data_IF_268889053987
#
_entry.id   IF_268889053987
#
_cell.length_a   1.000
_cell.length_b   1.000
_cell.length_c   1.000
_cell.angle_alpha   90.00
_cell.angle_beta   90.00
_cell.angle_gamma   90.00
#
_symmetry.space_group_name_H-M   'P 1'
#
loop_
_entity.id
_entity.type
_entity.pdbx_description
1 polymer ?
#
# COMPACT_ATOMS: atom_id res chain seq x y z
N UNK A 1 15.94 6.86 -7.80
CA UNK A 1 17.16 5.14 -7.80
C UNK A 1 16.45 4.06 -8.83
N UNK A 2 17.39 3.68 -9.48
CA UNK A 2 16.99 2.52 -10.67
C UNK A 2 17.75 1.61 -10.11
N UNK A 3 16.25 0.48 -9.84
CA UNK A 3 16.44 -0.88 -9.47
C UNK A 3 17.32 -2.27 -10.29
N UNK A 4 18.56 -2.41 -9.37
CA UNK A 4 19.77 -3.14 -10.22
C UNK A 4 18.87 -4.06 -10.28
N UNK A 5 19.28 -5.11 -11.54
CA UNK A 5 19.13 -6.51 -11.93
C UNK A 5 20.78 -6.95 -12.44
N UNK A 6 20.49 -8.18 -11.53
CA UNK A 6 22.06 -9.08 -11.75
C UNK A 6 21.50 -9.96 -12.79
N UNK A 7 22.31 -10.40 -14.00
CA UNK A 7 22.06 -11.27 -14.78
C UNK A 7 22.89 -12.11 -15.05
N UNK A 8 22.67 -13.25 -14.74
CA UNK A 8 23.52 -14.45 -15.05
C UNK A 8 23.47 -15.51 -16.34
N UNK A 9 24.57 -15.90 -17.31
CA UNK A 9 23.74 -16.68 -18.01
C UNK A 9 25.07 -17.97 -18.32
N UNK A 10 24.90 -19.17 -18.32
CA UNK A 10 25.56 -20.23 -18.37
C UNK A 10 26.29 -20.74 -20.17
N UNK A 11 25.42 -19.59 -20.87
CA UNK A 11 25.86 -19.38 -22.20
C UNK A 11 25.13 -20.82 -23.34
N UNK A 12 24.36 -21.41 -22.58
CA UNK A 12 23.86 -22.74 -23.08
C UNK A 12 22.32 -22.77 -23.33
N UNK A 13 21.57 -21.64 -23.07
CA UNK A 13 20.22 -21.73 -23.02
C UNK A 13 19.68 -21.14 -21.63
N UNK A 14 20.42 -21.09 -20.74
CA UNK A 14 19.65 -20.98 -19.50
C UNK A 14 20.00 -19.21 -19.05
N UNK A 15 19.21 -18.50 -18.84
CA UNK A 15 19.77 -17.22 -18.24
C UNK A 15 18.59 -17.04 -16.85
N UNK A 16 18.98 -16.32 -15.72
CA UNK A 16 18.70 -16.26 -14.77
C UNK A 16 18.84 -14.55 -14.42
N UNK A 17 17.50 -13.85 -14.30
CA UNK A 17 17.47 -12.77 -13.31
C UNK A 17 17.13 -12.53 -11.77
N UNK A 18 18.19 -11.97 -10.91
CA UNK A 18 17.74 -11.91 -9.59
C UNK A 18 17.58 -10.18 -9.54
N UNK A 19 17.05 -9.93 -7.98
CA UNK A 19 16.98 -8.86 -8.11
C UNK A 19 16.91 -9.03 -6.54
N UNK A 20 16.57 -7.30 -5.56
CA UNK A 20 16.49 -7.71 -4.25
C UNK A 20 15.89 -6.64 -3.38
N UNK A 21 14.73 -7.14 -2.74
CA UNK A 21 13.85 -5.71 -2.19
C UNK A 21 13.28 -6.44 -0.89
N UNK A 22 13.17 -5.68 -0.15
CA UNK A 22 13.00 -5.81 1.48
C UNK A 22 13.43 -7.17 2.11
N UNK A 23 15.13 -7.06 1.70
CA UNK A 23 15.34 -8.32 2.16
C UNK A 23 15.48 -9.26 1.73
N UNK A 24 14.74 -9.63 0.20
CA UNK A 24 14.10 -11.03 -0.04
C UNK A 24 14.66 -11.08 -1.86
N UNK A 25 14.91 -11.70 -2.15
CA UNK A 25 16.01 -12.05 -3.90
C UNK A 25 14.71 -12.66 -4.30
N UNK A 26 14.27 -11.82 -5.65
CA UNK A 26 13.52 -12.34 -6.66
C UNK A 26 14.15 -12.93 -7.43
N UNK A 27 13.82 -13.88 -8.28
CA UNK A 27 14.31 -14.51 -9.53
C UNK A 27 13.64 -14.97 -10.56
N UNK A 28 13.84 -14.73 -11.84
CA UNK A 28 13.56 -15.14 -13.08
C UNK A 28 14.44 -15.87 -13.39
N UNK A 29 13.97 -16.95 -14.42
CA UNK A 29 14.57 -17.92 -15.16
C UNK A 29 14.12 -17.69 -16.45
N UNK A 30 14.52 -17.93 -17.44
CA UNK A 30 14.63 -18.33 -18.84
C UNK A 30 15.15 -19.58 -19.49
N UNK A 31 14.53 -20.95 -19.96
CA UNK A 31 15.49 -21.81 -20.32
C UNK A 31 15.10 -21.82 -21.85
N UNK A 32 15.92 -22.67 -22.76
CA UNK A 32 15.85 -22.45 -24.40
C UNK A 32 15.63 -23.58 -24.48
N UNK A 33 14.53 -24.71 -25.07
CA UNK A 33 14.15 -25.55 -25.45
C UNK A 33 15.85 -26.40 -25.95
N UNK A 34 15.96 -27.35 -25.96
CA UNK A 34 17.26 -28.40 -26.88
C UNK A 34 17.14 -28.11 -28.64
N UNK A 35 15.94 -28.25 -28.77
CA UNK A 35 15.45 -28.44 -30.35
C UNK A 35 15.48 -26.81 -30.56
N UNK A 36 15.34 -25.38 -29.95
CA UNK A 36 15.25 -24.64 -30.19
C UNK A 36 16.75 -23.79 -30.39
N UNK A 37 16.68 -22.16 -31.46
CA UNK A 37 17.78 -21.73 -31.58
C UNK A 37 17.80 -20.88 -30.18
N UNK A 38 18.95 -21.01 -29.99
CA UNK A 38 19.07 -19.94 -28.82
C UNK A 38 19.36 -18.23 -28.83
N UNK A 39 18.48 -17.54 -28.17
CA UNK A 39 18.94 -16.24 -28.41
C UNK A 39 18.83 -15.42 -27.23
N UNK A 40 19.91 -14.90 -26.66
CA UNK A 40 20.44 -14.22 -25.67
C UNK A 40 19.52 -13.03 -25.32
N UNK A 41 19.15 -12.47 -25.94
CA UNK A 41 18.51 -11.11 -26.10
C UNK A 41 17.56 -11.10 -25.82
N UNK A 42 16.25 -12.53 -26.13
CA UNK A 42 14.97 -13.01 -25.71
C UNK A 42 15.08 -13.53 -24.52
N UNK A 43 16.01 -14.27 -24.58
CA UNK A 43 16.45 -14.76 -22.99
C UNK A 43 16.37 -13.87 -21.47
N UNK A 44 17.29 -12.94 -21.89
CA UNK A 44 17.23 -12.28 -20.53
C UNK A 44 16.00 -11.02 -20.63
N UNK A 45 15.37 -10.71 -22.19
CA UNK A 45 14.23 -10.14 -21.87
C UNK A 45 13.23 -10.75 -20.93
N UNK A 46 12.89 -12.56 -21.48
CA UNK A 46 12.03 -13.08 -20.52
C UNK A 46 12.26 -13.39 -19.14
N UNK A 47 13.50 -13.72 -18.84
CA UNK A 47 14.01 -13.75 -17.40
C UNK A 47 14.20 -12.27 -16.78
N UNK A 48 14.40 -11.25 -16.73
CA UNK A 48 13.86 -10.06 -16.66
C UNK A 48 12.33 -9.83 -16.28
N UNK A 49 11.60 -10.09 -17.32
CA UNK A 49 9.99 -10.03 -17.11
C UNK A 49 9.87 -11.05 -15.45
N UNK A 50 9.73 -12.41 -16.01
CA UNK A 50 9.36 -12.97 -14.90
C UNK A 50 9.97 -12.69 -13.60
N UNK A 51 11.30 -12.21 -13.37
CA UNK A 51 11.74 -10.91 -12.37
C UNK A 51 10.73 -10.43 -11.55
N UNK A 52 10.56 -9.56 -12.79
CA UNK A 52 9.67 -8.18 -12.23
C UNK A 52 7.95 -8.37 -11.80
N UNK A 53 7.68 -9.75 -12.76
CA UNK A 53 6.28 -10.17 -12.38
C UNK A 53 6.39 -10.57 -10.40
N UNK A 54 7.51 -11.32 -10.26
CA UNK A 54 7.28 -11.45 -8.91
C UNK A 54 7.57 -10.57 -8.00
N UNK A 55 8.69 -9.56 -8.55
CA UNK A 55 8.37 -8.68 -7.53
C UNK A 55 7.28 -7.68 -6.88
N UNK A 56 7.00 -7.06 -8.29
CA UNK A 56 5.85 -6.46 -8.61
C UNK A 56 4.34 -7.46 -7.53
N UNK A 57 4.29 -8.07 -7.53
CA UNK A 57 3.59 -9.37 -7.03
C UNK A 57 3.00 -9.30 -5.50
N UNK A 58 4.72 -9.08 -4.84
CA UNK A 58 5.13 -8.69 -3.29
C UNK A 58 5.08 -7.56 -3.29
N UNK A 59 5.65 -6.62 -4.03
CA UNK A 59 4.98 -5.06 -3.96
C UNK A 59 3.26 -5.06 -3.62
N UNK A 60 2.74 -5.71 -4.54
CA UNK A 60 1.22 -5.64 -4.44
C UNK A 60 0.91 -5.57 -3.07
N UNK A 61 1.12 -6.75 -2.65
CA UNK A 61 0.56 -7.63 -1.07
C UNK A 61 1.05 -6.50 -0.27
N UNK A 62 2.30 -6.01 -0.58
CA UNK A 62 2.65 -5.14 0.84
C UNK A 62 1.99 -3.95 0.88
N UNK A 63 1.65 -3.25 -0.25
CA UNK A 63 0.92 -2.12 -0.60
C UNK A 63 -0.62 -2.11 -0.40
N UNK A 64 -1.38 -3.63 -0.49
CA UNK A 64 -2.43 -3.85 -0.04
C UNK A 64 -2.56 -3.90 1.65
N UNK A 65 -1.66 -4.50 1.95
CA UNK A 65 -1.60 -4.50 3.44
C UNK A 65 -2.11 -3.30 4.35
N UNK A 66 -0.55 -1.98 3.31
CA UNK A 66 -0.57 -0.94 3.90
C UNK A 66 -2.04 0.07 3.79
N UNK A 67 -2.62 0.08 2.34
CA UNK A 67 -3.73 0.44 2.35
C UNK A 67 -4.83 0.54 3.02
N UNK A 68 -4.81 -1.37 3.35
CA UNK A 68 -6.07 -1.87 4.31
C UNK A 68 -5.51 -1.27 5.99
N UNK A 69 -4.41 -0.96 6.65
CA UNK A 69 -4.12 -0.89 7.34
C UNK A 69 -4.48 0.77 7.48
N UNK A 70 -4.49 1.69 6.77
CA UNK A 70 -4.72 3.25 6.79
C UNK A 70 -6.04 3.67 6.69
N UNK A 71 -6.69 2.36 5.79
CA UNK A 71 -8.59 2.49 5.84
C UNK A 71 -8.99 2.18 7.27
N UNK A 72 -8.26 1.28 8.03
CA UNK A 72 -8.86 1.44 9.17
C UNK A 72 -8.25 2.12 10.31
N UNK A 73 -7.41 2.83 10.45
CA UNK A 73 -7.28 4.06 10.93
C UNK A 73 -8.15 5.53 10.66
N UNK A 74 -7.88 4.95 9.28
CA UNK A 74 -9.18 6.86 8.86
C UNK A 74 -10.62 6.21 8.96
N UNK A 75 -10.92 5.39 9.53
CA UNK A 75 -12.31 5.03 10.26
C UNK A 75 -12.22 5.39 11.25
N UNK A 76 -11.21 5.32 12.36
CA UNK A 76 -11.37 5.45 13.64
C UNK A 76 -11.05 7.44 14.28
N UNK A 77 -10.06 7.55 13.30
CA UNK A 77 -10.35 9.37 13.19
C UNK A 77 -11.74 9.25 12.80
N UNK A 78 -12.75 9.28 12.01
CA UNK A 78 -14.21 9.62 11.48
C UNK A 78 -15.03 9.22 12.39
N UNK A 79 -14.67 8.17 13.03
CA UNK A 79 -15.79 7.92 14.54
C UNK A 79 -15.26 9.07 15.76
N UNK A 80 -13.78 9.60 15.49
CA UNK A 80 -13.99 10.43 16.73
C UNK A 80 -14.36 11.90 16.34
N UNK A 81 -14.06 12.27 14.91
CA UNK A 81 -14.32 13.25 14.52
C UNK A 81 -15.98 13.52 14.86
N UNK A 82 -16.81 12.27 14.16
CA UNK A 82 -18.53 12.15 14.91
C UNK A 82 -18.55 12.54 16.02
N UNK A 83 -17.79 11.95 17.35
CA UNK A 83 -18.02 12.09 18.18
C UNK A 83 -17.86 13.56 19.11
N UNK A 84 -17.08 13.79 18.32
CA UNK A 84 -16.52 15.66 18.99
C UNK A 84 -17.58 16.29 17.94
N UNK A 85 -18.15 16.22 17.06
CA UNK A 85 -18.63 17.09 16.16
C UNK A 85 -20.41 16.68 17.18
N UNK A 86 -20.34 15.77 17.37
CA UNK A 86 -21.46 15.65 18.40
C UNK A 86 -21.28 16.53 20.07
N UNK A 87 -20.68 15.97 20.73
CA UNK A 87 -20.48 16.42 21.72
C UNK A 87 -20.54 18.14 21.76
N UNK A 88 -20.20 18.84 20.60
CA UNK A 88 -20.37 20.40 20.09
C UNK A 88 -21.56 20.76 20.13
N UNK A 89 -21.88 19.98 19.35
CA UNK A 89 -24.16 20.08 19.20
C UNK A 89 -24.38 20.30 21.14
N UNK A 90 -24.24 18.98 21.59
CA UNK A 90 -24.74 19.19 23.00
C UNK A 90 -23.96 20.27 24.24
N UNK A 91 -22.93 20.94 23.49
CA UNK A 91 -22.75 22.02 24.66
C UNK A 91 -23.30 23.60 24.16
N UNK A 92 -23.69 23.35 22.43
CA UNK A 92 -24.67 24.66 21.94
C UNK A 92 -25.79 24.28 22.90
N UNK A 93 -26.58 23.20 22.98
CA UNK A 93 -28.19 23.13 23.45
C UNK A 93 -27.78 23.30 24.93
N UNK A 94 -26.65 22.79 25.53
CA UNK A 94 -27.00 23.61 27.24
C UNK A 94 -26.45 24.83 27.52
N UNK A 95 -25.65 25.28 26.38
CA UNK A 95 -25.43 27.02 26.44
C UNK A 95 -26.73 27.47 26.16
N UNK A 96 -27.36 27.24 25.40
CA UNK A 96 -29.18 27.81 24.89
C UNK A 96 -29.83 27.80 26.29
N UNK A 97 -29.98 26.22 26.91
CA UNK A 97 -30.57 25.91 27.92
C UNK A 97 -30.68 26.90 29.05
N UNK A 98 -28.92 26.92 29.30
CA UNK A 98 -28.62 28.13 30.52
C UNK A 98 -29.28 29.51 30.43
N UNK A 99 -28.52 29.91 28.80
CA UNK A 99 -29.03 31.17 28.66
C UNK A 99 -31.05 31.76 28.71
N UNK A 100 -31.34 30.10 28.31
CA UNK A 100 -33.19 30.69 28.68
C UNK A 100 -33.31 30.95 29.99
N UNK A 101 -32.62 30.26 31.19
CA UNK A 101 -33.22 30.06 32.15
C UNK A 101 -32.39 31.47 32.95
N UNK A 102 -31.22 31.74 32.34
CA UNK A 102 -30.81 33.43 32.91
C UNK A 102 -31.93 34.22 32.25
N UNK A 103 -32.55 34.18 31.51
CA UNK A 103 -33.41 35.65 31.11
C UNK A 103 -34.55 35.16 31.78
N UNK A 104 -35.42 33.84 32.11
CA UNK A 104 -36.06 34.04 33.50
C UNK A 104 -36.06 34.27 34.54
N UNK A 105 -34.73 33.69 34.70
CA UNK A 105 -34.45 34.49 36.30
C UNK A 105 -34.74 36.03 36.49
N UNK A 106 -33.96 36.65 35.50
CA UNK A 106 -34.03 38.21 35.29
C UNK A 106 -35.74 38.60 35.06
N UNK A 107 -36.50 38.20 34.82
CA UNK A 107 -37.52 38.63 34.44
C UNK A 107 -38.60 38.24 35.80
N UNK A 108 -37.91 37.32 36.11
CA UNK A 108 -38.92 36.80 37.88
C UNK A 108 -38.52 38.09 39.01
N UNK A 109 -37.51 38.69 38.26
CA UNK A 109 -36.69 39.39 39.60
C UNK A 109 -37.45 40.75 38.91
#
# INVERSE_FOLDING_TARGET
>A
MNRKFDIHTNGKGKVVVTTYYGGRCFRGVAKCAPEDVYDGKIGVALATARCKQKLFKAKKIVATEKAEYYAEIAKKFEKLAEEARQYRVDCITNIDDVEAEIARLIEDN
#
